data_IF_359790375264
#
_entry.id   IF_359790375264
#
_cell.length_a   1.000
_cell.length_b   1.000
_cell.length_c   1.000
_cell.angle_alpha   90.00
_cell.angle_beta   90.00
_cell.angle_gamma   90.00
#
_symmetry.space_group_name_H-M   'P 1'
#
loop_
_entity.id
_entity.type
_entity.pdbx_description
1 polymer ?
#
# COMPACT_ATOMS: atom_id res chain seq x y z
N UNK A 1 -1.12 -21.81 28.75
CA UNK A 1 -1.11 -20.46 28.63
C UNK A 1 -1.95 -20.66 27.46
N UNK A 2 -3.43 -20.59 27.35
CA UNK A 2 -3.96 -20.80 25.92
C UNK A 2 -4.66 -19.27 25.25
N UNK A 3 -3.49 -19.06 24.23
CA UNK A 3 -4.01 -18.06 23.45
C UNK A 3 -4.94 -18.02 22.72
N UNK A 4 -6.19 -17.85 22.92
CA UNK A 4 -7.30 -17.56 22.35
C UNK A 4 -6.73 -16.77 20.95
N UNK A 5 -6.93 -17.10 20.25
CA UNK A 5 -7.07 -16.49 18.62
C UNK A 5 -7.49 -16.54 17.93
N UNK A 6 -8.50 -15.01 18.02
CA UNK A 6 -9.60 -14.75 16.85
C UNK A 6 -9.04 -14.49 15.59
N UNK A 7 -9.56 -15.73 14.72
CA UNK A 7 -9.69 -14.91 13.06
C UNK A 7 -10.51 -14.85 12.52
N UNK A 8 -10.53 -14.07 11.89
CA UNK A 8 -11.58 -13.11 10.76
C UNK A 8 -11.22 -13.96 9.80
N UNK A 9 -12.07 -14.91 9.42
CA UNK A 9 -11.40 -15.74 8.19
C UNK A 9 -12.93 -15.58 7.45
N UNK A 10 -12.95 -14.67 6.23
CA UNK A 10 -13.77 -14.85 5.40
C UNK A 10 -14.16 -15.60 4.32
N UNK A 11 -15.68 -16.37 5.22
CA UNK A 11 -15.69 -17.83 4.31
C UNK A 11 -17.18 -17.23 4.20
N UNK A 12 -17.31 -17.06 2.70
CA UNK A 12 -18.78 -17.68 2.08
C UNK A 12 -19.36 -19.01 2.10
N UNK A 13 -19.67 -19.73 3.26
CA UNK A 13 -20.36 -20.95 2.51
C UNK A 13 -21.49 -20.67 2.97
N UNK A 14 -22.51 -20.64 1.54
CA UNK A 14 -23.98 -20.71 1.36
C UNK A 14 -24.63 -22.30 1.14
N UNK A 15 -25.06 -22.71 1.97
CA UNK A 15 -26.56 -23.26 1.87
C UNK A 15 -26.26 -24.82 1.70
N UNK A 16 -25.16 -25.45 2.48
CA UNK A 16 -25.00 -26.83 2.07
C UNK A 16 -25.53 -27.65 3.20
N UNK A 17 -25.40 -27.22 4.28
CA UNK A 17 -25.24 -27.78 5.70
C UNK A 17 -26.20 -28.14 6.36
N UNK A 18 -27.69 -27.59 5.98
CA UNK A 18 -28.50 -27.59 6.35
C UNK A 18 -29.20 -29.12 6.24
N UNK A 19 -29.43 -29.70 5.20
CA UNK A 19 -29.55 -30.48 4.51
C UNK A 19 -28.50 -32.17 5.38
N UNK A 20 -27.55 -31.61 5.63
CA UNK A 20 -26.42 -32.88 6.18
C UNK A 20 -27.27 -32.82 7.92
N UNK A 21 -27.15 -32.23 8.35
CA UNK A 21 -27.61 -31.61 9.74
C UNK A 21 -29.06 -32.49 9.86
N UNK A 22 -29.65 -32.59 8.75
CA UNK A 22 -31.21 -32.86 8.97
C UNK A 22 -31.04 -34.56 8.62
N UNK A 23 -29.78 -35.33 8.05
CA UNK A 23 -29.76 -36.40 7.60
C UNK A 23 -29.17 -37.31 8.79
N UNK A 24 -28.26 -36.33 9.98
CA UNK A 24 -27.92 -36.95 11.14
C UNK A 24 -28.55 -37.11 11.99
N UNK A 25 -29.20 -36.22 12.33
CA UNK A 25 -30.66 -36.28 13.86
C UNK A 25 -30.97 -37.34 12.86
N UNK A 26 -31.83 -37.59 11.92
CA UNK A 26 -32.59 -38.64 11.88
C UNK A 26 -31.72 -39.79 12.16
N UNK A 27 -30.53 -39.37 11.50
CA UNK A 27 -29.66 -41.12 12.02
C UNK A 27 -29.19 -41.21 13.30
N UNK A 28 -29.94 -40.01 14.25
CA UNK A 28 -29.13 -40.29 15.60
C UNK A 28 -30.61 -40.66 16.46
N UNK A 29 -31.66 -40.22 15.59
CA UNK A 29 -33.20 -41.20 16.42
C UNK A 29 -33.68 -42.43 16.10
N UNK A 30 -32.56 -42.61 15.07
CA UNK A 30 -32.95 -44.55 14.57
C UNK A 30 -31.70 -45.49 16.08
N UNK A 31 -30.92 -44.96 16.04
CA UNK A 31 -30.23 -46.03 17.63
C UNK A 31 -30.56 -45.72 18.92
N UNK A 32 -31.22 -46.38 19.51
CA UNK A 32 -30.83 -46.60 21.04
C UNK A 32 -29.82 -46.79 21.51
N UNK A 33 -29.29 -46.12 22.60
CA UNK A 33 -28.32 -47.27 23.54
C UNK A 33 -27.25 -46.27 23.57
N UNK A 34 -26.06 -45.38 24.00
CA UNK A 34 -25.32 -45.32 24.81
C UNK A 34 -25.16 -44.54 26.17
N UNK A 35 -24.93 -45.19 27.39
CA UNK A 35 -24.93 -44.32 28.58
C UNK A 35 -23.29 -44.22 28.60
N UNK A 36 -22.15 -43.15 29.05
CA UNK A 36 -21.03 -43.45 29.72
C UNK A 36 -20.91 -42.51 31.03
N UNK A 37 -21.28 -42.02 32.44
CA UNK A 37 -20.70 -42.26 33.43
C UNK A 37 -19.81 -40.57 33.23
N UNK A 38 -19.50 -40.20 34.68
CA UNK A 38 -18.51 -39.15 35.30
C UNK A 38 -16.91 -39.72 35.54
N UNK A 39 -16.46 -38.56 35.73
CA UNK A 39 -15.46 -39.05 36.27
C UNK A 39 -14.88 -37.13 36.78
N UNK A 40 -14.81 -37.50 38.27
CA UNK A 40 -14.25 -36.29 38.86
C UNK A 40 -14.06 -34.94 38.81
N UNK A 41 -14.72 -34.44 39.89
CA UNK A 41 -14.54 -33.05 40.49
C UNK A 41 -13.34 -32.43 40.78
N UNK A 42 -12.59 -31.53 40.25
CA UNK A 42 -11.35 -31.28 40.87
C UNK A 42 -11.71 -29.46 40.00
N UNK A 43 -12.30 -28.63 40.65
CA UNK A 43 -12.02 -27.06 40.68
C UNK A 43 -10.77 -27.08 40.94
N UNK A 44 -10.65 -26.77 39.53
CA UNK A 44 -8.30 -26.07 39.53
C UNK A 44 -8.97 -24.58 39.46
N UNK A 45 -8.98 -23.57 40.58
CA UNK A 45 -8.98 -22.37 40.85
C UNK A 45 -8.34 -21.49 39.90
N UNK A 46 -8.14 -21.23 38.87
CA UNK A 46 -7.33 -19.74 37.84
C UNK A 46 -7.82 -18.74 38.38
N UNK A 47 -6.37 -17.98 38.97
CA UNK A 47 -7.47 -16.65 38.90
C UNK A 47 -6.88 -16.09 37.83
N UNK A 48 -8.45 -15.55 37.52
CA UNK A 48 -8.79 -14.77 36.32
C UNK A 48 -8.04 -13.16 36.55
N UNK A 49 -7.44 -12.88 36.50
CA UNK A 49 -6.83 -11.76 35.62
C UNK A 49 -7.13 -11.47 34.43
N UNK A 50 -9.01 -11.46 34.53
CA UNK A 50 -9.73 -10.65 33.40
C UNK A 50 -8.85 -10.47 32.31
N UNK A 51 -8.68 -10.40 31.22
CA UNK A 51 -8.16 -8.90 29.90
C UNK A 51 -8.93 -8.37 30.26
N UNK A 52 -9.37 -7.13 31.19
CA UNK A 52 -10.91 -6.61 30.79
C UNK A 52 -10.82 -5.68 30.00
N UNK A 53 -10.32 -6.15 28.54
CA UNK A 53 -10.87 -5.08 27.34
C UNK A 53 -12.32 -5.05 27.12
N UNK A 54 -12.67 -3.73 26.92
CA UNK A 54 -14.14 -3.96 26.47
C UNK A 54 -13.83 -4.10 24.29
N UNK A 55 -15.06 -4.01 24.12
CA UNK A 55 -15.11 -3.90 22.67
C UNK A 55 -14.06 -2.79 22.06
N UNK A 56 -13.01 -3.07 20.85
CA UNK A 56 -12.08 -2.47 20.52
C UNK A 56 -12.64 -1.71 19.70
N UNK A 57 -12.78 0.07 19.44
CA UNK A 57 -13.04 0.82 18.80
C UNK A 57 -12.37 0.61 17.28
N UNK A 58 -13.11 -0.64 16.04
CA UNK A 58 -12.75 -0.87 15.08
C UNK A 58 -14.42 -1.02 14.11
N UNK A 59 -14.07 -0.13 12.91
CA UNK A 59 -14.74 -0.19 12.16
C UNK A 59 -14.35 -1.18 10.81
N UNK A 60 -15.32 -2.19 10.41
CA UNK A 60 -15.77 -3.13 9.60
C UNK A 60 -15.95 -2.59 8.17
N UNK A 61 -15.32 -2.72 7.03
CA UNK A 61 -15.53 -2.47 5.99
C UNK A 61 -16.89 -3.27 5.56
N UNK A 62 -17.27 -4.42 6.05
CA UNK A 62 -18.12 -5.37 6.03
C UNK A 62 -19.49 -4.73 6.89
N UNK A 63 -20.70 -3.72 6.31
CA UNK A 63 -21.83 -3.61 7.26
C UNK A 63 -23.04 -4.21 7.80
N UNK A 64 -22.50 -5.04 6.88
CA UNK A 64 -23.67 -6.46 7.57
C UNK A 64 -22.78 -7.42 9.05
N UNK A 65 -21.44 -6.63 9.00
CA UNK A 65 -20.71 -7.28 10.25
C UNK A 65 -21.11 -6.94 11.26
N UNK A 66 -21.97 -7.37 12.36
CA UNK A 66 -22.30 -6.67 13.94
C UNK A 66 -21.15 -7.34 14.58
N UNK A 67 -19.74 -6.41 14.91
CA UNK A 67 -19.22 -6.90 15.72
C UNK A 67 -19.18 -6.79 17.13
N UNK A 68 -21.10 -6.29 17.50
CA UNK A 68 -21.31 -6.92 18.81
C UNK A 68 -22.31 -8.16 18.84
N UNK A 69 -22.70 -8.65 17.96
CA UNK A 69 -22.87 -10.07 17.79
C UNK A 69 -22.17 -10.90 17.78
N UNK A 70 -20.67 -11.31 17.57
CA UNK A 70 -19.75 -11.55 18.09
C UNK A 70 -19.97 -11.67 19.95
N UNK A 71 -20.50 -12.77 20.45
CA UNK A 71 -20.81 -12.89 21.48
C UNK A 71 -19.78 -13.36 22.36
N UNK A 72 -18.35 -12.90 21.88
CA UNK A 72 -16.99 -12.89 22.73
C UNK A 72 -17.23 -11.84 24.03
N UNK A 73 -16.97 -12.34 24.95
CA UNK A 73 -16.39 -11.99 26.12
C UNK A 73 -15.11 -11.21 25.86
N UNK A 74 -14.98 -10.01 25.38
CA UNK A 74 -13.22 -9.48 25.17
C UNK A 74 -12.63 -9.49 26.30
N UNK A 75 -13.32 -9.62 28.08
CA UNK A 75 -12.82 -9.71 29.06
C UNK A 75 -11.83 -10.90 28.78
N UNK A 76 -11.95 -12.07 27.94
CA UNK A 76 -11.24 -12.90 27.91
C UNK A 76 -9.86 -13.27 26.94
N UNK A 77 -9.83 -12.20 25.87
CA UNK A 77 -9.45 -11.95 24.30
C UNK A 77 -8.43 -11.16 25.24
N UNK A 78 -7.10 -11.66 24.89
CA UNK A 78 -5.53 -10.78 25.10
C UNK A 78 -5.13 -10.25 23.61
N UNK A 79 -5.39 -10.92 22.45
CA UNK A 79 -4.90 -10.63 21.30
C UNK A 79 -5.93 -10.61 20.44
N UNK A 80 -6.34 -9.70 19.15
CA UNK A 80 -7.13 -10.20 18.02
C UNK A 80 -6.58 -9.82 16.95
N UNK A 81 -6.45 -10.73 15.61
CA UNK A 81 -5.83 -10.84 14.39
C UNK A 81 -7.35 -10.54 13.53
N UNK A 82 -6.28 -9.75 12.14
CA UNK A 82 -7.81 -8.98 11.06
C UNK A 82 -6.65 -8.77 9.97
N UNK A 83 -7.14 -8.99 9.08
CA UNK A 83 -6.35 -8.26 7.64
C UNK A 83 -6.85 -7.14 7.60
N UNK A 84 -5.45 -6.62 7.16
CA UNK A 84 -6.19 -5.15 6.55
C UNK A 84 -5.71 -4.51 4.97
N UNK A 85 -6.56 -3.59 4.51
CA UNK A 85 -6.08 -3.18 3.21
C UNK A 85 -5.15 -1.48 3.37
N UNK A 86 -4.01 -1.30 2.90
CA UNK A 86 -3.12 -0.23 2.89
C UNK A 86 -2.91 0.21 1.81
N UNK A 87 -2.64 1.75 1.79
CA UNK A 87 -2.05 2.45 0.51
C UNK A 87 -3.23 2.14 -0.57
N UNK A 88 -2.36 3.12 -1.59
CA UNK A 88 -3.60 3.06 -3.13
C UNK A 88 -4.02 1.39 -3.96
N UNK A 89 -2.75 0.66 -3.35
CA UNK A 89 -2.71 -0.04 -4.33
C UNK A 89 -3.58 -1.73 -3.10
N UNK A 90 -4.53 -1.01 -2.26
CA UNK A 90 -4.97 -2.13 -1.44
C UNK A 90 -3.68 -3.42 -0.89
N UNK A 91 -2.58 -2.77 -0.52
CA UNK A 91 -1.36 -3.60 0.22
C UNK A 91 -2.52 -4.58 1.66
N UNK A 92 -2.53 -6.09 1.22
CA UNK A 92 -2.98 -6.68 2.31
C UNK A 92 -1.78 -7.26 3.15
N UNK A 93 -2.08 -6.69 4.75
CA UNK A 93 -1.52 -6.91 5.74
C UNK A 93 -2.31 -7.93 6.54
N UNK A 94 -1.86 -8.54 7.50
CA UNK A 94 -2.29 -8.98 8.65
C UNK A 94 -1.96 -8.32 10.21
N UNK A 95 -2.50 -7.73 10.97
CA UNK A 95 -2.63 -6.87 11.66
C UNK A 95 -3.42 -7.41 12.78
N UNK A 96 -2.85 -7.13 13.89
CA UNK A 96 -3.31 -7.12 15.59
C UNK A 96 -3.08 -6.29 16.67
N UNK A 97 -4.32 -5.98 17.42
CA UNK A 97 -3.93 -5.84 18.60
C UNK A 97 -4.17 -6.32 19.79
N UNK A 98 -3.67 -6.13 20.71
CA UNK A 98 -3.38 -6.91 22.03
C UNK A 98 -3.97 -5.72 23.28
N UNK A 99 -4.85 -6.89 24.03
CA UNK A 99 -5.35 -5.84 25.10
C UNK A 99 -4.14 -6.19 26.52
N UNK A 100 -3.88 -5.02 26.61
CA UNK A 100 -2.67 -4.54 28.08
C UNK A 100 -3.28 -4.12 29.28
N UNK A 101 -3.22 -4.72 30.20
CA UNK A 101 -3.78 -3.71 31.42
C UNK A 101 -5.11 -2.87 31.50
N UNK A 102 -5.99 -3.55 30.27
CA UNK A 102 -7.40 -3.18 29.95
C UNK A 102 -7.55 -2.33 29.00
N UNK A 103 -6.61 -1.95 28.36
CA UNK A 103 -6.06 -1.39 27.13
C UNK A 103 -6.03 -2.22 25.58
N UNK A 104 -6.78 -1.52 24.70
CA UNK A 104 -5.99 -1.94 23.47
C UNK A 104 -4.99 -1.60 22.72
N UNK A 105 -3.95 -1.69 22.53
CA UNK A 105 -2.48 -1.94 22.09
C UNK A 105 -2.69 -1.62 20.63
N UNK A 106 -2.14 -1.27 19.80
CA UNK A 106 -2.13 -1.47 18.08
C UNK A 106 -2.29 -0.26 17.00
N UNK A 107 -2.95 -0.47 16.26
CA UNK A 107 -2.35 -2.32 15.51
C UNK A 107 -1.00 -2.33 14.84
N UNK A 108 -0.73 -3.33 14.98
CA UNK A 108 0.68 -3.71 14.43
C UNK A 108 0.28 -4.75 13.70
N UNK A 109 0.81 -4.63 12.37
CA UNK A 109 1.28 -5.43 11.05
C UNK A 109 2.49 -6.26 10.36
N UNK A 110 2.49 -7.41 9.97
CA UNK A 110 2.69 -8.07 9.50
C UNK A 110 2.41 -8.32 7.70
N UNK A 111 3.50 -8.15 6.86
CA UNK A 111 3.64 -8.67 5.32
C UNK A 111 3.06 -10.18 5.73
N UNK A 112 3.47 -11.09 6.49
CA UNK A 112 3.13 -12.36 6.22
C UNK A 112 2.49 -13.05 7.45
N UNK A 113 2.04 -13.96 8.12
CA UNK A 113 1.13 -14.62 9.27
C UNK A 113 1.98 -15.11 10.47
N UNK A 114 3.72 -15.42 10.05
CA UNK A 114 4.43 -15.50 10.86
C UNK A 114 5.12 -14.49 11.29
N UNK A 115 5.06 -13.85 10.32
CA UNK A 115 6.57 -12.40 10.31
C UNK A 115 6.47 -11.51 11.35
N UNK A 116 7.74 -11.04 11.69
CA UNK A 116 7.47 -9.79 12.66
C UNK A 116 6.43 -9.03 12.38
N UNK A 117 5.39 -8.78 13.79
CA UNK A 117 4.46 -7.59 14.06
C UNK A 117 5.45 -6.47 14.09
N UNK A 118 5.17 -5.01 13.31
CA UNK A 118 5.69 -3.99 13.43
C UNK A 118 4.53 -2.84 13.25
N UNK A 119 4.55 -1.63 14.35
CA UNK A 119 3.83 -0.40 14.92
C UNK A 119 3.63 0.21 12.96
N UNK A 120 2.52 0.19 12.81
CA UNK A 120 2.16 1.39 11.30
C UNK A 120 2.33 2.60 11.46
N UNK A 121 2.98 3.36 11.09
CA UNK A 121 3.59 4.31 11.00
C UNK A 121 3.19 5.34 10.13
N UNK A 122 2.59 6.42 10.40
CA UNK A 122 1.52 7.59 9.79
C UNK A 122 2.02 7.84 8.45
N UNK A 123 0.78 7.56 7.51
CA UNK A 123 0.52 7.42 6.12
C UNK A 123 1.32 9.13 5.74
N UNK A 124 1.24 9.64 4.79
CA UNK A 124 2.01 10.65 3.79
C UNK A 124 0.52 10.77 2.66
N UNK A 125 0.16 12.00 2.66
CA UNK A 125 -0.61 12.50 2.10
C UNK A 125 -0.36 13.20 0.34
N UNK A 126 -0.43 12.58 -0.44
CA UNK A 126 -0.58 13.65 -1.75
C UNK A 126 -1.49 14.37 -2.07
N UNK A 127 -1.74 15.64 -2.67
CA UNK A 127 -2.94 16.24 -3.10
C UNK A 127 -2.51 16.66 -4.85
N UNK A 128 -3.06 16.58 -5.81
CA UNK A 128 -2.59 16.82 -6.93
C UNK A 128 -3.05 18.17 -7.07
N UNK A 129 -3.35 19.02 -6.44
CA UNK A 129 -4.04 20.50 -6.87
C UNK A 129 -3.30 21.57 -6.15
N UNK A 130 -2.42 20.75 -4.96
CA UNK A 130 -1.05 21.69 -4.28
C UNK A 130 0.14 21.50 -5.03
N UNK A 131 0.21 20.61 -6.21
CA UNK A 131 1.77 20.39 -7.28
C UNK A 131 1.20 20.24 -8.60
N UNK A 132 0.29 21.38 -9.46
CA UNK A 132 -0.57 21.03 -10.40
C UNK A 132 0.68 20.71 -11.80
N UNK A 133 2.15 20.88 -11.77
CA UNK A 133 2.90 20.87 -12.93
C UNK A 133 3.69 19.67 -12.35
N UNK A 134 3.35 19.27 -10.99
CA UNK A 134 3.91 17.61 -11.01
C UNK A 134 3.18 16.84 -11.50
N UNK A 135 3.78 15.36 -11.69
CA UNK A 135 3.04 13.93 -12.08
C UNK A 135 3.72 13.01 -10.98
N UNK A 136 3.22 12.46 -10.21
CA UNK A 136 3.58 11.16 -9.32
C UNK A 136 3.41 10.01 -9.73
N UNK A 137 3.98 8.97 -9.85
CA UNK A 137 4.21 7.75 -10.16
C UNK A 137 4.07 7.14 -8.94
N UNK A 138 3.65 6.13 -8.79
CA UNK A 138 3.97 5.05 -7.72
C UNK A 138 3.69 3.15 -8.38
N UNK A 139 4.70 2.70 -8.71
CA UNK A 139 5.10 1.30 -8.57
C UNK A 139 4.38 1.56 -10.50
N UNK A 140 4.84 1.97 -10.92
CA UNK A 140 4.79 1.94 -12.39
C UNK A 140 3.08 2.68 -12.62
N UNK A 141 2.65 3.08 -11.77
CA UNK A 141 1.38 3.87 -12.06
C UNK A 141 1.26 4.76 -11.88
N UNK A 142 0.55 6.02 -12.79
CA UNK A 142 0.12 7.66 -12.38
C UNK A 142 -0.64 7.65 -11.27
N UNK A 143 -0.59 8.86 -10.53
CA UNK A 143 -0.96 8.71 -9.57
C UNK A 143 -2.10 10.15 -9.61
N UNK A 144 -3.51 10.54 -10.01
CA UNK A 144 -3.92 10.96 -11.07
C UNK A 144 -5.36 11.59 -9.66
N UNK A 145 -5.14 11.21 -8.71
CA UNK A 145 -6.57 11.46 -6.99
C UNK A 145 -5.86 11.74 -6.05
N UNK A 146 -5.90 12.46 -5.25
CA UNK A 146 -5.38 12.57 -3.43
C UNK A 146 -5.74 11.30 -3.51
N UNK A 147 -4.52 11.26 -2.55
CA UNK A 147 -4.09 9.46 -2.48
C UNK A 147 -3.38 9.42 -0.87
N UNK A 148 -3.73 8.66 -0.04
CA UNK A 148 -2.26 8.43 1.24
C UNK A 148 -1.61 7.12 0.59
N UNK A 149 -0.56 7.82 1.45
CA UNK A 149 0.75 6.56 0.94
C UNK A 149 0.86 6.03 2.27
N UNK A 150 1.02 4.79 1.81
CA UNK A 150 1.78 4.12 3.85
C UNK A 150 3.13 4.29 4.03
N UNK A 151 3.35 4.41 4.82
CA UNK A 151 5.37 4.57 5.29
C UNK A 151 5.76 3.57 4.34
N UNK A 152 7.50 4.08 4.52
CA UNK A 152 8.06 3.45 3.46
C UNK A 152 7.92 3.03 2.13
N UNK A 153 6.46 3.82 1.57
CA UNK A 153 6.08 4.08 0.26
C UNK A 153 7.48 5.01 -0.53
N UNK A 154 7.79 4.60 -1.43
CA UNK A 154 8.37 5.41 -2.93
C UNK A 154 7.76 6.05 -3.81
N UNK A 155 7.84 6.82 -3.84
CA UNK A 155 7.20 7.69 -5.46
C UNK A 155 7.89 8.11 -6.25
N UNK A 156 7.82 8.50 -7.01
CA UNK A 156 8.84 9.33 -8.39
C UNK A 156 8.05 10.54 -8.73
N UNK A 157 8.54 11.65 -9.01
CA UNK A 157 8.49 12.73 -9.43
C UNK A 157 9.05 13.72 -10.79
N UNK A 158 8.04 13.84 -11.15
CA UNK A 158 9.06 14.58 -12.84
C UNK A 158 7.55 15.90 -13.14
N UNK A 159 8.19 16.38 -13.79
CA UNK A 159 7.17 17.87 -14.67
C UNK A 159 6.17 16.95 -15.16
N UNK A 160 4.87 17.19 -15.38
CA UNK A 160 4.12 16.75 -16.32
C UNK A 160 4.22 17.44 -17.45
N UNK A 161 4.85 18.61 -18.09
CA UNK A 161 4.81 19.07 -19.47
C UNK A 161 6.77 18.71 -19.48
N UNK A 162 7.04 18.06 -20.55
CA UNK A 162 8.23 16.79 -20.42
C UNK A 162 9.09 17.97 -21.16
N UNK A 163 10.21 18.20 -21.00
CA UNK A 163 11.24 19.61 -21.88
C UNK A 163 10.71 20.66 -21.44
N UNK A 164 9.99 21.43 -21.07
CA UNK A 164 8.96 22.85 -20.68
C UNK A 164 9.29 23.18 -19.53
N UNK A 165 9.45 22.24 -18.60
CA UNK A 165 9.98 22.54 -17.02
C UNK A 165 10.87 21.59 -16.99
N UNK A 166 11.54 22.02 -16.26
CA UNK A 166 12.99 21.43 -15.25
C UNK A 166 12.35 21.26 -13.96
N UNK A 167 12.63 19.50 -13.47
CA UNK A 167 12.16 19.30 -11.84
C UNK A 167 13.50 20.25 -10.88
N UNK A 168 13.14 20.56 -10.14
CA UNK A 168 14.36 20.77 -9.28
C UNK A 168 13.97 20.54 -7.64
N UNK A 169 15.44 19.08 -7.64
CA UNK A 169 15.16 18.90 -6.75
C UNK A 169 15.43 17.35 -6.39
N UNK A 170 15.18 16.22 -5.79
CA UNK A 170 15.15 14.45 -6.15
C UNK A 170 14.00 14.50 -6.51
N UNK A 171 13.92 13.58 -7.64
CA UNK A 171 12.44 13.10 -8.42
C UNK A 171 12.05 12.00 -7.64
N UNK A 172 12.58 11.35 -6.79
CA UNK A 172 12.23 9.99 -5.50
C UNK A 172 11.92 10.78 -4.54
N UNK A 173 10.69 10.54 -3.53
CA UNK A 173 10.65 10.88 -2.22
C UNK A 173 10.21 9.80 -1.58
N UNK A 174 10.20 9.56 -0.17
CA UNK A 174 10.12 8.46 0.41
C UNK A 174 9.16 8.86 1.73
N UNK A 175 7.78 8.06 1.70
CA UNK A 175 7.32 8.56 3.11
C UNK A 175 7.49 8.30 4.02
N UNK A 176 7.85 8.72 4.85
CA UNK A 176 8.83 8.66 6.66
C UNK A 176 7.63 9.23 7.51
N UNK A 177 6.79 8.22 8.01
CA UNK A 177 6.09 8.44 9.47
C UNK A 177 4.99 9.41 9.47
N UNK A 178 4.28 9.79 8.10
CA UNK A 178 3.28 10.84 8.47
C UNK A 178 3.62 12.17 6.97
N UNK A 179 5.73 12.29 6.57
CA UNK A 179 6.74 13.36 5.89
C UNK A 179 6.77 12.62 4.68
N UNK A 180 6.76 13.67 3.78
CA UNK A 180 7.98 12.95 2.47
C UNK A 180 9.16 13.41 2.43
N UNK A 181 10.41 12.40 2.68
CA UNK A 181 11.67 13.01 2.62
C UNK A 181 12.13 12.57 0.58
N UNK A 182 13.12 13.12 0.63
CA UNK A 182 13.26 14.53 0.64
C UNK A 182 12.02 15.55 0.09
N UNK A 183 11.42 16.66 0.45
CA UNK A 183 10.30 17.18 0.44
C UNK A 183 9.89 17.54 -1.38
N UNK A 184 8.53 17.30 -1.97
CA UNK A 184 8.52 17.15 -3.35
C UNK A 184 8.91 18.78 -3.85
N UNK A 185 9.77 18.27 -5.42
CA UNK A 185 10.21 18.95 -5.99
C UNK A 185 9.64 19.94 -6.96
N UNK A 186 10.27 21.18 -7.05
CA UNK A 186 9.27 22.45 -8.17
C UNK A 186 9.81 21.77 -9.58
N UNK A 187 8.82 22.17 -10.64
CA UNK A 187 9.42 22.47 -11.71
C UNK A 187 9.45 23.80 -12.19
N UNK A 188 10.35 24.01 -12.61
CA UNK A 188 10.73 25.27 -13.08
C UNK A 188 10.84 25.63 -14.56
N UNK A 189 10.44 26.52 -15.21
CA UNK A 189 9.60 26.58 -16.62
C UNK A 189 11.46 27.13 -17.21
N UNK A 190 11.59 26.42 -17.96
CA UNK A 190 12.62 26.56 -19.22
C UNK A 190 12.06 27.49 -20.35
N UNK A 191 13.55 28.03 -21.07
CA UNK A 191 13.73 28.93 -21.73
C UNK A 191 12.59 28.91 -23.21
N UNK A 192 11.87 28.52 -23.58
CA UNK A 192 10.29 28.15 -24.03
C UNK A 192 9.55 29.06 -23.19
N UNK A 193 8.98 28.77 -22.45
CA UNK A 193 8.12 29.07 -20.89
C UNK A 193 7.97 30.43 -20.81
N UNK A 194 9.47 30.79 -20.46
CA UNK A 194 10.39 32.04 -20.03
C UNK A 194 10.25 33.14 -21.28
N UNK A 195 10.15 32.51 -22.61
CA UNK A 195 10.63 33.53 -23.59
C UNK A 195 11.83 34.21 -23.76
N UNK A 196 12.36 33.35 -23.55
CA UNK A 196 14.25 33.42 -23.12
C UNK A 196 14.38 35.07 -22.63
N UNK A 197 13.53 34.67 -21.19
CA UNK A 197 14.06 35.97 -20.10
C UNK A 197 14.68 35.10 -19.47
N UNK A 198 15.80 35.93 -18.79
CA UNK A 198 16.47 35.12 -17.22
C UNK A 198 17.35 34.60 -17.54
N UNK A 199 18.00 33.40 -16.61
CA UNK A 199 18.61 32.52 -16.42
C UNK A 199 17.92 31.29 -16.44
N UNK A 200 16.77 30.90 -17.11
CA UNK A 200 16.26 29.78 -17.27
C UNK A 200 17.01 28.23 -18.02
N UNK A 201 16.38 27.26 -17.42
CA UNK A 201 17.33 26.14 -18.12
C UNK A 201 16.89 25.81 -19.33
N UNK A 202 17.85 25.16 -20.21
CA UNK A 202 17.84 24.97 -21.65
C UNK A 202 16.22 24.53 -21.88
N UNK A 203 15.47 24.33 -23.21
CA UNK A 203 14.11 24.20 -23.31
C UNK A 203 14.78 22.40 -24.16
N UNK A 204 14.27 21.21 -23.97
CA UNK A 204 14.35 19.80 -24.64
C UNK A 204 12.94 19.69 -25.74
N UNK A 205 13.01 19.88 -27.21
CA UNK A 205 11.72 19.27 -27.40
C UNK A 205 12.49 18.06 -28.42
N UNK A 206 11.55 17.02 -28.25
CA UNK A 206 11.83 15.96 -29.32
C UNK A 206 10.38 15.80 -30.06
N UNK A 207 11.32 15.25 -31.44
CA UNK A 207 10.06 15.10 -32.77
C UNK A 207 10.11 13.93 -33.34
N UNK A 208 9.35 13.27 -33.49
CA UNK A 208 9.40 12.11 -33.89
C UNK A 208 9.21 12.24 -35.84
N UNK A 209 10.73 12.41 -36.64
CA UNK A 209 10.58 12.18 -37.96
C UNK A 209 10.19 10.68 -38.35
N UNK A 210 10.20 9.54 -37.52
CA UNK A 210 9.51 8.42 -38.31
C UNK A 210 9.41 7.14 -37.56
N UNK A 211 8.36 6.48 -37.43
CA UNK A 211 8.35 4.99 -36.33
C UNK A 211 7.57 5.54 -35.48
N UNK A 212 7.58 5.64 -34.28
CA UNK A 212 6.91 5.61 -32.99
C UNK A 212 7.48 5.72 -31.86
N UNK A 213 7.01 6.27 -30.93
CA UNK A 213 7.56 6.81 -29.50
C UNK A 213 6.91 7.06 -28.20
N UNK A 214 6.70 6.38 -27.51
CA UNK A 214 5.79 6.69 -26.03
C UNK A 214 6.62 6.70 -24.54
N UNK A 215 6.33 7.67 -23.59
CA UNK A 215 6.41 8.61 -22.35
C UNK A 215 6.17 7.44 -21.47
N UNK A 216 6.83 6.64 -20.46
CA UNK A 216 6.45 5.41 -19.46
C UNK A 216 6.03 6.81 -18.55
N UNK A 217 5.23 5.99 -17.27
CA UNK A 217 4.96 6.77 -16.21
C UNK A 217 6.08 7.45 -15.50
N UNK A 218 7.41 7.11 -15.47
CA UNK A 218 8.59 7.10 -15.10
C UNK A 218 9.47 8.72 -16.01
N UNK A 219 8.45 9.14 -17.21
CA UNK A 219 8.88 10.19 -17.69
C UNK A 219 10.32 9.58 -19.00
N UNK A 220 10.51 8.42 -18.98
CA UNK A 220 11.56 8.12 -20.16
C UNK A 220 10.55 8.18 -21.30
N UNK A 221 11.66 8.25 -22.42
CA UNK A 221 11.10 8.55 -23.69
C UNK A 221 11.71 7.04 -24.30
N UNK A 222 10.22 6.35 -24.34
CA UNK A 222 10.60 4.89 -25.18
C UNK A 222 10.68 5.25 -26.45
N UNK A 223 11.52 4.50 -27.32
CA UNK A 223 11.92 4.80 -28.83
C UNK A 223 11.67 3.53 -29.47
N UNK A 224 10.86 3.07 -30.04
CA UNK A 224 10.59 2.03 -30.81
C UNK A 224 11.65 1.53 -32.04
N UNK A 225 11.94 0.47 -32.25
CA UNK A 225 12.57 -0.21 -33.32
C UNK A 225 12.41 0.92 -34.75
N UNK A 226 13.51 1.08 -35.21
CA UNK A 226 13.13 1.43 -36.73
C UNK A 226 12.72 3.26 -36.85
N UNK A 227 12.77 3.83 -35.52
CA UNK A 227 12.50 5.10 -35.27
C UNK A 227 13.24 6.22 -35.59
N UNK A 228 12.72 7.35 -35.90
CA UNK A 228 13.98 8.35 -36.12
C UNK A 228 13.40 9.54 -35.84
N UNK A 229 14.42 9.93 -34.13
CA UNK A 229 13.86 10.89 -33.27
C UNK A 229 14.92 12.09 -33.37
N UNK A 230 14.27 12.93 -33.63
CA UNK A 230 14.99 14.49 -33.67
C UNK A 230 15.00 15.59 -32.07
N UNK A 231 16.30 15.14 -31.76
CA UNK A 231 16.21 16.13 -30.49
C UNK A 231 16.54 17.77 -30.43
N UNK A 232 15.75 18.68 -30.10
CA UNK A 232 16.59 20.04 -30.05
C UNK A 232 16.61 20.62 -28.98
N UNK A 233 18.10 21.56 -28.54
CA UNK A 233 17.88 22.25 -27.65
C UNK A 233 17.96 23.72 -27.79
N UNK A 234 16.65 24.34 -26.93
CA UNK A 234 16.41 25.47 -27.36
C UNK A 234 17.18 26.63 -26.26
N UNK A 235 18.11 27.38 -26.53
CA UNK A 235 18.72 28.54 -25.62
C UNK A 235 18.77 29.35 -26.38
N UNK A 236 19.59 30.32 -25.37
CA UNK A 236 19.65 31.79 -26.54
C UNK A 236 21.18 31.34 -26.55
N UNK A 237 21.52 32.00 -28.00
CA UNK A 237 22.99 31.83 -28.03
C UNK A 237 24.45 32.73 -27.30
N UNK A 238 23.45 33.47 -26.57
CA UNK A 238 24.53 34.24 -25.79
C UNK A 238 24.67 33.60 -24.40
N UNK A 239 23.91 32.87 -24.03
CA UNK A 239 24.49 31.81 -22.86
C UNK A 239 25.21 30.39 -22.81
N UNK A 240 25.88 30.36 -24.39
CA UNK A 240 26.73 29.36 -24.41
C UNK A 240 26.07 28.27 -25.53
N UNK A 241 27.23 26.94 -25.06
CA UNK A 241 26.85 25.96 -26.36
C UNK A 241 26.30 24.83 -25.02
N UNK A 242 25.05 24.41 -24.98
CA UNK A 242 24.89 23.28 -23.42
C UNK A 242 25.54 22.05 -23.82
N UNK A 243 25.93 21.41 -22.99
CA UNK A 243 26.43 20.43 -23.13
C UNK A 243 25.76 19.18 -22.78
N UNK A 244 25.31 17.57 -23.92
CA UNK A 244 24.49 16.44 -23.69
C UNK A 244 25.01 15.60 -22.98
N UNK A 245 24.52 15.16 -21.82
CA UNK A 245 24.48 13.62 -21.43
C UNK A 245 23.05 13.19 -21.50
N UNK A 246 23.05 11.51 -21.37
CA UNK A 246 22.42 10.61 -21.65
C UNK A 246 22.88 9.53 -20.88
N UNK A 247 22.12 8.94 -19.94
CA UNK A 247 22.28 7.94 -19.15
C UNK A 247 21.41 6.76 -20.04
N UNK A 248 22.42 6.15 -20.24
CA UNK A 248 21.75 4.55 -20.57
C UNK A 248 20.70 3.63 -19.95
N UNK A 249 19.74 3.39 -19.67
CA UNK A 249 19.18 2.03 -18.45
C UNK A 249 20.51 1.50 -18.45
N UNK A 250 20.93 1.02 -16.98
CA UNK A 250 21.55 0.17 -16.75
C UNK A 250 20.83 -1.28 -17.33
N UNK A 251 21.24 -1.88 -18.04
CA UNK A 251 21.18 -2.99 -18.22
C UNK A 251 21.48 -4.11 -16.89
N UNK A 252 20.12 -4.42 -16.70
CA UNK A 252 20.33 -5.58 -15.73
C UNK A 252 20.34 -6.72 -16.22
N UNK A 253 21.57 -7.42 -17.06
CA UNK A 253 21.86 -8.33 -17.59
C UNK A 253 21.35 -9.39 -16.44
N UNK A 254 20.65 -10.32 -16.55
CA UNK A 254 20.56 -11.89 -16.18
C UNK A 254 21.94 -12.38 -15.33
N UNK A 255 22.13 -12.73 -14.32
CA UNK A 255 23.65 -13.36 -14.61
C UNK A 255 23.78 -14.57 -15.30
N UNK A 256 24.79 -15.18 -15.72
CA UNK A 256 25.51 -16.52 -16.42
C UNK A 256 25.01 -17.40 -15.27
N UNK A 257 24.10 -18.56 -15.68
CA UNK A 257 23.99 -19.84 -15.11
C UNK A 257 25.07 -20.66 -16.23
N UNK A 258 25.90 -20.94 -16.38
CA UNK A 258 26.24 -22.23 -17.19
C UNK A 258 27.71 -22.81 -16.67
#
# INVERSE_FOLDING_TARGET
MAVKTCYMVKYRLKLHCAIVILFYLVLFLLIPGYEAIEQNGTYVSFTLEDFKCTVPDVTSVDTELDLSRFRADFSKISEVKFPSLIGPLNEKLICKIKCIDGNWVGPLCSNTEDGRYQPILRECAYNKDQFPLLSITFKNSSIMEPTLFPHGSVVAARCRLLGLYKLKGEGSMRCENGEWTPRFPECVPTTLITNFTGDAPPTILYTLVSGSAAVGPEGALHVYPDSSLRLDCITRRSTGRPDWAWTRPAESSPGEEG
#
